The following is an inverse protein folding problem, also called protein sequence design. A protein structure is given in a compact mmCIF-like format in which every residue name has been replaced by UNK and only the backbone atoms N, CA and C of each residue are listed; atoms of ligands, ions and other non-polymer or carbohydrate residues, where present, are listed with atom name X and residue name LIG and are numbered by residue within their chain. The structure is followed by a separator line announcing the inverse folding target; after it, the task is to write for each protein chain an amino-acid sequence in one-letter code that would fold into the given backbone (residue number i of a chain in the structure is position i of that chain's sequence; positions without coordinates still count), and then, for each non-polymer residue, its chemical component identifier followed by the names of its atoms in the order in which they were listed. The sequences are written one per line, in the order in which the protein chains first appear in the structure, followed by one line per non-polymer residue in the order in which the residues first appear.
data_IF_723507252490
#
_entry.id   IF_723507252490
#
_cell.length_a   1.000
_cell.length_b   1.000
_cell.length_c   1.000
_cell.angle_alpha   90.00
_cell.angle_beta   90.00
_cell.angle_gamma   90.00
#
_symmetry.space_group_name_H-M   'P 1'
#
loop_
_entity.id
_entity.type
_entity.pdbx_description
1 polymer ?
#
# COMPACT_ATOMS: atom_id res chain seq x y z
N UNK A 1 -20.48 -11.49 -17.68
CA UNK A 1 -19.39 -11.69 -18.27
C UNK A 1 -18.11 -10.55 -17.49
N UNK A 2 -17.76 -11.34 -16.73
CA UNK A 2 -16.30 -10.45 -15.38
C UNK A 2 -15.51 -10.80 -16.69
N UNK A 3 -14.77 -9.12 -17.08
CA UNK A 3 -13.84 -8.86 -17.97
C UNK A 3 -12.94 -9.06 -16.59
N UNK A 4 -12.08 -10.42 -16.36
CA UNK A 4 -10.77 -10.37 -16.08
C UNK A 4 -9.90 -9.19 -16.67
N UNK A 5 -9.26 -8.30 -15.94
CA UNK A 5 -8.19 -7.78 -16.16
C UNK A 5 -7.25 -8.18 -17.05
N UNK A 6 -6.88 -8.54 -18.29
CA UNK A 6 -5.51 -8.91 -19.43
C UNK A 6 -4.46 -8.32 -18.62
N UNK A 7 -3.47 -9.06 -18.27
CA UNK A 7 -2.09 -8.07 -17.56
C UNK A 7 -1.65 -7.43 -18.69
N UNK A 8 -2.42 -7.18 -19.59
CA UNK A 8 -2.25 -5.72 -20.95
C UNK A 8 -2.72 -4.74 -20.88
N UNK A 9 -3.81 -4.81 -19.60
CA UNK A 9 -4.71 -3.49 -19.71
C UNK A 9 -4.15 -2.87 -18.60
N UNK A 10 -3.40 -3.75 -17.34
CA UNK A 10 -2.54 -3.40 -16.36
C UNK A 10 -1.47 -2.74 -16.49
N UNK A 11 -0.59 -3.03 -17.67
CA UNK A 11 0.54 -2.53 -17.60
C UNK A 11 0.45 -1.49 -18.67
N UNK A 12 -0.80 -1.37 -19.52
CA UNK A 12 -1.39 -0.26 -20.23
C UNK A 12 -1.69 1.54 -19.52
N UNK A 13 -2.10 0.58 -18.26
CA UNK A 13 -2.44 1.65 -17.32
C UNK A 13 -1.34 1.79 -16.19
N UNK A 14 -0.33 1.10 -16.03
CA UNK A 14 1.02 1.69 -15.64
C UNK A 14 1.77 2.47 -16.55
N UNK A 15 1.43 2.16 -17.88
CA UNK A 15 2.44 2.86 -18.75
C UNK A 15 1.46 4.39 -18.97
N UNK A 16 0.03 4.57 -19.29
CA UNK A 16 -0.47 5.51 -19.63
C UNK A 16 -0.37 6.99 -18.71
N UNK A 17 -0.33 6.44 -17.56
CA UNK A 17 -0.05 7.43 -16.17
C UNK A 17 1.16 7.29 -15.53
N UNK A 18 2.14 6.21 -15.63
CA UNK A 18 3.11 6.05 -14.68
C UNK A 18 4.72 6.51 -15.42
N UNK A 19 4.91 7.50 -16.41
CA UNK A 19 5.73 7.54 -17.41
C UNK A 19 5.70 8.74 -18.09
N UNK A 20 5.13 10.00 -17.22
CA UNK A 20 5.24 11.12 -17.54
C UNK A 20 6.43 11.20 -16.38
N UNK A 21 8.17 11.49 -16.41
CA UNK A 21 9.10 11.26 -15.88
C UNK A 21 9.97 11.41 -16.39
N UNK A 22 10.36 12.83 -16.96
CA UNK A 22 12.09 13.09 -17.64
C UNK A 22 12.29 12.71 -19.36
N UNK A 23 11.85 13.80 -20.18
CA UNK A 23 12.65 13.67 -21.53
C UNK A 23 12.21 15.39 -21.56
N UNK A 24 12.50 16.59 -20.79
CA UNK A 24 12.99 17.35 -20.95
C UNK A 24 14.76 17.74 -21.88
N UNK A 25 14.60 17.11 -23.04
CA UNK A 25 15.58 17.51 -23.98
C UNK A 25 16.47 19.00 -23.98
N UNK A 26 17.17 19.27 -23.19
CA UNK A 26 18.21 20.65 -23.81
C UNK A 26 18.14 21.10 -24.69
N UNK A 27 17.67 22.19 -25.65
CA UNK A 27 18.05 22.29 -26.82
C UNK A 27 18.49 23.83 -26.74
N UNK A 28 19.89 24.22 -26.46
CA UNK A 28 20.37 24.84 -26.72
C UNK A 28 20.93 25.74 -28.10
N UNK A 29 20.21 27.43 -27.73
CA UNK A 29 20.12 28.01 -28.96
C UNK A 29 19.88 29.75 -28.16
N UNK A 30 21.08 30.20 -28.17
CA UNK A 30 20.69 32.09 -28.49
C UNK A 30 21.81 32.45 -29.38
N UNK A 31 21.52 33.10 -30.23
CA UNK A 31 21.23 34.72 -29.59
C UNK A 31 19.95 35.74 -29.96
N UNK A 32 20.40 36.84 -29.70
CA UNK A 32 20.07 38.06 -29.56
C UNK A 32 18.77 39.42 -30.06
N UNK A 33 18.87 40.07 -28.66
CA UNK A 33 18.16 41.84 -28.69
C UNK A 33 16.95 41.82 -29.25
N UNK A 34 16.39 42.80 -28.63
CA UNK A 34 16.57 43.78 -28.19
C UNK A 34 14.83 44.31 -27.42
N UNK A 35 15.10 45.84 -26.56
CA UNK A 35 14.21 46.79 -26.65
C UNK A 35 13.24 46.62 -25.37
N UNK A 36 13.27 46.93 -24.19
CA UNK A 36 12.35 47.81 -23.03
C UNK A 36 10.92 48.07 -23.81
N UNK A 37 10.61 47.73 -22.29
CA UNK A 37 9.01 48.50 -21.81
C UNK A 37 9.11 47.91 -20.08
N UNK A 38 8.87 48.84 -19.43
CA UNK A 38 8.45 48.55 -18.20
C UNK A 38 7.15 48.14 -17.95
N UNK A 39 6.19 47.09 -17.05
CA UNK A 39 5.72 47.59 -16.40
C UNK A 39 5.90 46.29 -15.07
N UNK A 40 5.86 46.77 -13.42
CA UNK A 40 5.60 45.90 -12.27
C UNK A 40 3.98 46.11 -12.80
N UNK A 41 3.44 44.75 -12.15
CA UNK A 41 2.93 44.78 -10.69
C UNK A 41 3.18 43.24 -10.37
N UNK A 42 2.71 43.23 -8.45
CA UNK A 42 2.43 42.31 -7.96
C UNK A 42 2.55 40.84 -7.14
N UNK A 43 3.74 41.27 -6.56
CA UNK A 43 4.08 40.19 -5.25
C UNK A 43 2.90 40.06 -4.29
N UNK A 44 1.55 39.37 -4.78
CA UNK A 44 0.74 40.19 -3.38
C UNK A 44 -0.29 38.32 -3.74
N UNK A 45 -0.06 37.08 -3.96
CA UNK A 45 -1.02 35.84 -4.07
C UNK A 45 -0.23 34.60 -3.84
N UNK A 46 0.64 34.58 -3.25
CA UNK A 46 0.98 32.97 -3.44
C UNK A 46 1.60 32.87 -1.48
N UNK A 47 1.65 33.33 -0.77
CA UNK A 47 1.37 33.61 0.61
C UNK A 47 0.20 32.64 1.39
N UNK A 48 -1.13 33.12 0.94
CA UNK A 48 -2.18 32.72 1.75
C UNK A 48 -2.00 30.50 1.83
N UNK A 49 -1.84 30.15 0.92
CA UNK A 49 -2.23 28.81 0.36
C UNK A 49 -1.15 27.77 1.49
N UNK A 50 -0.26 28.41 1.64
CA UNK A 50 1.00 27.56 3.29
C UNK A 50 0.63 28.13 4.21
N UNK A 51 0.05 28.86 4.69
CA UNK A 51 -0.78 29.08 6.00
C UNK A 51 -1.96 28.64 6.38
N UNK A 52 -3.00 28.22 5.64
CA UNK A 52 -4.24 27.90 6.27
C UNK A 52 -4.05 26.33 6.50
N UNK A 53 -3.36 25.36 5.65
CA UNK A 53 -3.30 23.81 6.36
C UNK A 53 -2.46 23.66 7.45
N UNK A 54 -2.02 24.32 8.45
CA UNK A 54 -0.82 24.29 9.02
C UNK A 54 -1.92 24.71 10.46
N UNK A 55 -3.12 25.19 10.09
CA UNK A 55 -3.82 25.94 11.45
C UNK A 55 -4.36 24.73 12.09
N UNK A 56 -5.17 23.91 11.48
CA UNK A 56 -6.32 22.27 11.60
C UNK A 56 -5.20 21.66 12.28
N UNK A 57 -3.97 21.36 11.69
CA UNK A 57 -3.36 20.14 12.58
C UNK A 57 -2.01 20.66 13.83
N UNK A 58 -2.68 22.06 14.53
CA UNK A 58 -2.21 21.97 15.96
C UNK A 58 -3.53 21.93 16.79
N UNK A 59 -4.08 21.74 16.03
CA UNK A 59 -5.98 21.61 17.20
C UNK A 59 -5.43 19.98 17.35
N UNK A 60 -6.08 19.85 18.90
CA UNK A 60 -6.36 18.42 19.38
C UNK A 60 -7.63 18.17 19.37
N UNK A 61 -8.10 16.65 18.99
CA UNK A 61 -9.37 16.55 19.34
C UNK A 61 -9.20 15.28 20.64
N UNK A 62 -9.86 15.27 21.58
CA UNK A 62 -10.01 14.13 22.67
C UNK A 62 -10.78 13.22 22.52
N UNK A 63 -9.83 12.03 22.61
CA UNK A 63 -10.90 11.34 22.52
C UNK A 63 -10.90 10.13 23.07
N UNK A 64 -12.01 9.47 23.62
CA UNK A 64 -12.10 8.92 25.32
C UNK A 64 -12.29 7.04 25.02
N UNK A 65 -11.88 6.26 25.72
CA UNK A 65 -11.53 4.89 25.52
C UNK A 65 -11.65 4.20 27.06
N UNK A 66 -12.48 4.01 27.19
CA UNK A 66 -13.15 3.15 28.75
C UNK A 66 -12.43 3.95 29.70
N UNK A 67 -11.51 4.22 30.02
CA UNK A 67 -10.92 4.55 31.25
C UNK A 67 -9.55 5.74 31.11
N UNK A 68 -9.29 5.82 29.22
CA UNK A 68 -8.31 6.95 29.15
C UNK A 68 -8.60 7.94 28.21
N UNK A 69 -8.28 8.51 28.54
CA UNK A 69 -8.60 10.05 27.30
C UNK A 69 -7.03 10.20 26.27
N UNK A 70 -7.14 10.60 25.56
CA UNK A 70 -6.51 10.67 23.60
C UNK A 70 -5.99 11.63 23.68
N UNK A 71 -5.23 12.36 23.30
CA UNK A 71 -5.49 13.78 22.69
C UNK A 71 -4.42 13.50 21.40
N UNK A 72 -5.15 13.67 20.53
CA UNK A 72 -4.73 13.23 18.79
C UNK A 72 -5.01 14.49 17.68
N UNK A 73 -3.84 15.16 17.15
CA UNK A 73 -4.09 15.53 16.26
C UNK A 73 -4.54 15.06 14.82
N UNK A 74 -4.85 15.87 14.00
CA UNK A 74 -5.66 14.70 12.27
C UNK A 74 -3.81 14.31 12.08
N UNK A 75 -2.89 14.54 11.33
CA UNK A 75 -1.99 14.16 11.40
C UNK A 75 -1.51 12.69 12.33
N UNK A 76 -1.98 12.58 13.32
CA UNK A 76 -1.98 11.47 14.37
C UNK A 76 -2.66 10.31 14.32
N UNK A 77 -3.96 10.96 14.02
CA UNK A 77 -5.16 10.18 13.88
C UNK A 77 -4.91 9.62 12.35
N UNK A 78 -4.74 10.16 10.90
CA UNK A 78 -3.80 9.66 9.94
C UNK A 78 -2.83 8.49 9.94
N UNK A 79 -2.09 8.90 10.68
CA UNK A 79 -0.63 8.04 11.18
C UNK A 79 -1.14 6.27 11.67
N UNK A 80 -2.20 6.78 12.99
CA UNK A 80 -2.80 5.17 13.34
C UNK A 80 -3.64 4.53 12.05
N UNK A 81 -4.22 5.25 11.32
CA UNK A 81 -5.58 4.66 10.61
C UNK A 81 -4.56 4.11 9.53
N UNK A 82 -3.19 4.53 9.20
CA UNK A 82 -1.96 3.97 7.79
C UNK A 82 -1.49 2.93 8.54
N UNK A 83 -0.85 2.91 9.60
CA UNK A 83 -0.55 1.61 10.86
C UNK A 83 -1.48 0.69 10.48
N UNK A 84 -2.91 0.86 11.06
CA UNK A 84 -4.06 0.31 11.25
C UNK A 84 -4.27 -0.35 9.65
N UNK A 85 -4.07 0.00 8.83
CA UNK A 85 -4.19 -0.95 7.30
C UNK A 85 -3.10 -1.27 6.69
N UNK A 86 -1.71 -0.87 7.24
CA UNK A 86 -0.73 -1.87 7.00
C UNK A 86 0.05 -2.47 8.64
N UNK A 87 -0.04 -4.00 9.05
CA UNK A 87 0.44 -4.06 10.06
C UNK A 87 1.63 -3.60 10.64
N UNK A 88 2.70 -3.68 9.71
CA UNK A 88 3.92 -3.36 9.66
C UNK A 88 3.90 -2.12 8.68
N UNK A 89 4.51 -0.41 8.87
CA UNK A 89 5.22 0.67 8.32
C UNK A 89 6.49 0.68 8.64
N UNK A 90 6.95 0.97 7.88
CA UNK A 90 8.65 1.91 7.88
C UNK A 90 8.69 2.71 8.39
N UNK A 91 9.83 3.49 8.69
CA UNK A 91 9.65 4.81 9.63
C UNK A 91 9.56 5.98 8.02
N UNK A 92 10.72 5.71 7.38
CA UNK A 92 11.11 6.42 5.58
C UNK A 92 9.86 6.52 5.13
N UNK A 93 9.83 5.66 4.87
CA UNK A 93 8.13 5.24 3.80
C UNK A 93 7.14 6.10 4.53
N UNK A 94 6.49 5.89 5.88
CA UNK A 94 5.79 7.02 6.78
C UNK A 94 6.07 8.32 6.55
N UNK A 95 7.33 8.91 6.81
CA UNK A 95 7.80 10.26 6.08
C UNK A 95 7.46 10.36 4.79
N UNK A 96 7.68 9.78 4.04
CA UNK A 96 7.85 10.00 2.84
C UNK A 96 6.48 10.28 2.40
N UNK A 97 5.14 9.65 2.35
CA UNK A 97 4.29 9.23 1.72
C UNK A 97 3.08 9.79 2.96
N UNK A 98 3.25 9.73 4.19
CA UNK A 98 2.03 10.39 4.78
C UNK A 98 2.33 12.06 5.31
N UNK A 99 3.90 12.06 5.59
CA UNK A 99 4.20 13.29 6.08
C UNK A 99 4.78 14.32 4.75
N UNK A 100 5.03 13.95 4.01
CA UNK A 100 5.60 14.65 2.80
C UNK A 100 7.18 15.17 2.90
N UNK A 101 7.93 13.75 3.38
CA UNK A 101 8.82 14.47 4.02
C UNK A 101 9.29 15.56 5.32
N UNK A 102 7.97 15.85 5.81
CA UNK A 102 8.32 16.56 7.23
C UNK A 102 8.55 15.70 8.62
N UNK A 103 9.95 15.49 8.29
CA UNK A 103 10.61 14.31 9.88
C UNK A 103 10.15 15.28 11.03
N UNK A 104 10.10 16.14 11.29
CA UNK A 104 10.45 16.74 12.21
C UNK A 104 8.95 16.82 12.73
N UNK A 105 7.76 17.17 11.72
CA UNK A 105 6.24 16.89 12.61
C UNK A 105 6.16 15.26 12.20
N UNK A 106 6.74 14.56 11.69
CA UNK A 106 6.55 13.35 11.71
C UNK A 106 7.01 12.05 13.48
N UNK A 107 8.60 13.12 13.68
CA UNK A 107 8.75 12.57 14.98
C UNK A 107 8.19 13.49 15.80
N UNK A 108 7.14 14.29 16.01
CA UNK A 108 6.92 14.88 17.28
C UNK A 108 5.51 14.19 16.89
N UNK A 109 4.87 13.56 16.17
CA UNK A 109 3.63 12.78 16.65
C UNK A 109 3.63 11.50 16.57
N UNK A 110 4.79 10.85 16.06
CA UNK A 110 5.25 9.58 16.93
C UNK A 110 5.55 9.59 18.53
N UNK A 111 6.29 10.33 18.94
CA UNK A 111 7.03 10.74 20.26
C UNK A 111 5.70 10.42 20.96
N UNK A 112 4.31 11.38 20.91
CA UNK A 112 3.03 11.57 21.47
C UNK A 112 2.45 10.54 21.36
N UNK A 113 2.53 9.94 20.03
CA UNK A 113 1.72 8.36 20.40
C UNK A 113 2.30 7.25 20.68
N UNK A 114 3.86 7.42 20.76
CA UNK A 114 4.34 6.37 21.62
C UNK A 114 4.42 7.05 23.13
N UNK A 115 4.26 8.02 23.90
CA UNK A 115 3.69 8.13 24.73
C UNK A 115 2.40 7.83 25.32
N UNK A 116 1.99 8.11 24.59
CA UNK A 116 0.32 7.45 24.95
C UNK A 116 0.06 5.99 24.75
N UNK A 117 1.15 5.27 24.20
CA UNK A 117 1.08 4.01 24.12
C UNK A 117 0.41 3.08 23.03
N UNK A 118 0.14 4.39 21.95
CA UNK A 118 -0.91 3.89 20.81
C UNK A 118 0.21 3.09 19.51
N UNK A 119 1.38 3.39 19.71
CA UNK A 119 2.34 2.67 18.48
C UNK A 119 3.93 1.94 19.62
N UNK A 120 4.17 1.07 18.76
CA UNK A 120 5.28 0.09 18.91
C UNK A 120 5.82 0.80 17.74
N UNK A 121 7.47 0.53 18.37
CA UNK A 121 8.73 0.90 17.56
C UNK A 121 9.75 -0.20 17.85
N UNK A 122 10.13 -0.66 16.47
CA UNK A 122 11.22 -1.87 16.66
C UNK A 122 12.21 -1.25 15.44
N UNK A 123 13.15 -2.18 15.45
CA UNK A 123 14.37 -1.90 14.63
C UNK A 123 14.22 -3.51 13.75
N UNK A 124 14.24 -3.42 12.51
CA UNK A 124 14.59 -4.68 12.22
C UNK A 124 15.80 -4.98 11.67
N UNK A 125 16.19 -5.91 11.42
CA UNK A 125 17.79 -5.75 10.27
C UNK A 125 17.31 -5.95 8.85
N UNK A 126 18.25 -4.88 8.00
CA UNK A 126 18.10 -4.70 6.97
C UNK A 126 18.75 -5.61 5.68
N UNK A 127 18.13 -5.78 4.24
CA UNK A 127 19.57 -6.48 3.75
C UNK A 127 20.82 -5.66 3.23
N UNK A 128 20.73 -4.40 3.86
CA UNK A 128 22.37 -4.23 3.81
C UNK A 128 22.46 -3.33 5.33
N UNK A 129 23.68 -3.41 6.10
CA UNK A 129 24.48 -3.32 7.09
C UNK A 129 23.59 -2.05 7.50
N UNK A 130 22.32 -1.69 7.46
CA UNK A 130 21.53 -0.82 8.18
C UNK A 130 20.15 -1.27 8.77
N UNK A 131 19.73 -0.99 10.05
CA UNK A 131 18.43 -1.50 10.60
C UNK A 131 17.64 -0.63 9.97
N UNK A 132 16.18 -0.65 9.55
CA UNK A 132 15.24 0.03 9.29
C UNK A 132 14.21 0.07 10.57
N UNK A 133 13.91 0.75 10.87
CA UNK A 133 12.72 1.29 12.11
C UNK A 133 11.83 1.16 11.26
N UNK A 134 10.51 -0.14 12.38
CA UNK A 134 9.57 -0.04 11.75
C UNK A 134 8.51 0.19 13.15
N UNK A 135 7.23 0.30 12.60
CA UNK A 135 5.73 1.02 13.60
C UNK A 135 5.00 0.10 13.52
N UNK A 136 3.91 0.15 14.60
CA UNK A 136 2.65 -0.51 14.42
C UNK A 136 1.93 -0.43 15.38
N UNK A 137 0.96 -0.34 15.35
CA UNK A 137 -0.46 -0.34 16.02
C UNK A 137 -0.21 -1.25 17.40
N UNK A 138 -0.33 -0.73 18.76
CA UNK A 138 -0.70 -1.64 19.85
C UNK A 138 -2.44 -2.17 20.11
N UNK A 139 -2.36 -3.00 20.98
CA UNK A 139 -3.47 -3.59 21.27
C UNK A 139 -4.86 -1.93 21.66
N UNK A 140 -4.39 -1.07 22.47
CA UNK A 140 -4.83 0.32 22.71
C UNK A 140 -5.56 0.88 21.39
N UNK A 141 -4.33 1.23 21.03
CA UNK A 141 -4.92 2.01 19.12
C UNK A 141 -5.47 1.18 18.54
N UNK A 142 -5.58 -0.01 18.46
CA UNK A 142 -6.54 -0.63 17.51
C UNK A 142 -8.66 -0.52 18.18
N UNK A 143 -8.38 -0.84 19.55
CA UNK A 143 -9.04 -0.53 20.38
C UNK A 143 -9.84 0.45 20.47
N UNK A 144 -9.12 1.81 20.21
CA UNK A 144 -9.52 3.34 19.53
C UNK A 144 -9.84 3.38 18.63
N UNK A 145 -9.33 2.87 17.47
CA UNK A 145 -10.12 2.97 15.84
C UNK A 145 -11.02 3.05 15.81
N UNK A 146 -11.52 1.43 16.32
CA UNK A 146 -12.36 0.68 15.86
C UNK A 146 -13.73 1.46 17.33
N UNK A 147 -13.64 1.95 17.86
CA UNK A 147 -14.74 2.68 18.84
C UNK A 147 -15.16 3.89 18.58
N UNK A 148 -13.85 4.73 17.84
CA UNK A 148 -14.18 6.31 17.52
C UNK A 148 -14.06 5.92 16.00
N UNK A 149 -14.39 5.02 15.87
CA UNK A 149 -14.87 4.76 13.84
C UNK A 149 -14.32 5.84 13.36
N UNK A 150 -13.06 5.71 13.68
CA UNK A 150 -11.85 6.68 12.64
C UNK A 150 -11.53 5.78 11.56
N UNK A 151 -12.00 4.74 11.49
CA UNK A 151 -11.66 3.58 10.28
C UNK A 151 -12.87 3.24 9.77
N UNK A 152 -12.99 3.09 8.05
CA UNK A 152 -14.50 2.67 7.68
C UNK A 152 -14.45 1.19 8.22
N UNK A 153 -15.83 0.98 9.13
CA UNK A 153 -16.26 -0.66 9.46
C UNK A 153 -15.85 -1.65 8.24
N UNK A 154 -15.78 -1.42 7.13
CA UNK A 154 -14.76 -2.41 6.21
C UNK A 154 -13.70 -2.66 6.07
N UNK A 155 -12.67 -1.89 6.89
CA UNK A 155 -11.61 -2.12 6.50
C UNK A 155 -11.39 -2.75 7.76
N UNK A 156 -10.16 -3.76 7.95
CA UNK A 156 -9.78 -4.93 9.00
C UNK A 156 -8.30 -4.07 9.48
N UNK A 157 -8.68 -3.99 10.71
CA UNK A 157 -7.16 -3.02 11.29
C UNK A 157 -6.37 -4.16 12.35
N UNK A 158 -5.17 -3.88 11.53
CA UNK A 158 -4.06 -4.64 12.30
C UNK A 158 -3.82 -4.07 13.56
N UNK A 159 -2.83 -5.06 14.01
CA UNK A 159 -1.78 -4.31 15.22
C UNK A 159 -0.57 -5.17 15.69
N UNK A 160 0.08 -4.97 16.18
CA UNK A 160 1.03 -5.83 16.82
C UNK A 160 2.27 -6.69 16.23
N UNK A 161 3.09 -6.80 16.65
CA UNK A 161 4.48 -7.49 15.80
C UNK A 161 4.21 -8.55 15.11
N UNK A 162 4.83 -8.80 14.35
CA UNK A 162 5.04 -10.27 13.39
C UNK A 162 6.67 -10.83 13.76
N UNK A 163 6.76 -12.19 13.22
CA UNK A 163 8.40 -12.87 13.10
C UNK A 163 8.76 -11.66 11.86
N UNK A 164 10.68 -11.33 12.35
CA UNK A 164 10.90 -10.60 11.66
C UNK A 164 11.04 -11.12 10.17
N UNK A 165 11.09 -11.94 9.94
CA UNK A 165 10.73 -12.51 8.30
C UNK A 165 9.76 -11.88 8.10
N UNK A 166 8.48 -11.60 8.31
CA UNK A 166 7.12 -11.19 8.20
C UNK A 166 7.39 -9.59 8.10
N UNK A 167 8.35 -9.59 9.39
CA UNK A 167 7.75 -8.01 9.06
C UNK A 167 9.05 -7.44 8.16
N UNK A 168 9.97 -7.81 7.64
CA UNK A 168 10.53 -6.92 6.15
C UNK A 168 9.19 -7.54 5.23
N UNK A 169 8.40 -8.40 4.66
CA UNK A 169 7.72 -8.02 3.65
C UNK A 169 6.75 -7.43 3.85
N UNK A 170 5.60 -7.65 4.81
CA UNK A 170 4.86 -6.26 5.28
C UNK A 170 5.24 -4.64 5.43
N UNK A 171 6.44 -4.88 5.41
CA UNK A 171 7.28 -3.26 5.35
C UNK A 171 7.26 -3.04 4.10
N UNK A 172 7.56 -3.55 2.88
CA UNK A 172 7.39 -3.33 1.38
C UNK A 172 5.83 -3.00 1.24
N UNK A 173 4.91 -3.84 1.55
CA UNK A 173 3.65 -3.86 1.24
C UNK A 173 3.14 -2.21 1.41
N UNK A 174 3.56 -1.39 2.78
CA UNK A 174 3.29 -0.21 2.64
C UNK A 174 3.28 1.17 1.39
N UNK A 175 4.67 0.73 0.77
CA UNK A 175 5.19 1.33 -0.49
C UNK A 175 4.79 0.92 -1.76
N UNK A 176 4.41 -0.73 -1.90
CA UNK A 176 3.81 -0.91 -2.73
C UNK A 176 2.38 -0.25 -2.86
N UNK A 177 1.35 -0.34 -1.86
CA UNK A 177 0.37 0.07 -1.75
C UNK A 177 0.52 1.47 -2.17
N UNK A 178 1.28 2.58 -1.82
CA UNK A 178 1.09 4.15 -2.13
C UNK A 178 1.81 4.39 -4.21
N UNK A 179 2.98 3.25 -4.57
CA UNK A 179 2.79 3.22 -5.77
C UNK A 179 1.55 2.93 -6.37
N UNK A 180 1.11 1.92 -6.40
CA UNK A 180 -0.55 1.84 -7.18
C UNK A 180 -1.68 3.00 -6.90
N UNK A 181 -1.55 2.93 -5.65
CA UNK A 181 -2.84 3.58 -5.14
C UNK A 181 -2.39 5.51 -6.14
N UNK A 182 -1.49 5.66 -5.85
CA UNK A 182 -1.42 6.83 -6.83
C UNK A 182 -1.68 6.78 -8.38
N UNK A 183 -1.08 5.57 -8.75
CA UNK A 183 -1.86 5.01 -10.23
C UNK A 183 -3.54 4.84 -10.49
N UNK A 184 -3.99 4.68 -9.32
CA UNK A 184 -5.44 4.64 -9.32
C UNK A 184 -5.88 6.06 -8.87
N UNK A 185 -5.36 6.96 -8.45
CA UNK A 185 -5.82 8.07 -8.15
C UNK A 185 -5.73 9.28 -9.35
N UNK A 186 -4.78 8.81 -10.04
CA UNK A 186 -3.85 9.81 -11.31
C UNK A 186 -5.33 9.14 -12.62
N UNK A 187 -5.74 7.73 -12.56
CA UNK A 187 -6.37 7.45 -13.52
C UNK A 187 -8.07 7.79 -12.86
N UNK A 188 -8.51 8.53 -12.25
CA UNK A 188 -9.39 8.89 -11.47
C UNK A 188 -10.44 7.88 -10.93
N UNK A 189 -9.45 7.29 -9.81
CA UNK A 189 -10.03 6.02 -9.16
C UNK A 189 -10.01 6.25 -7.66
N UNK A 190 -10.69 5.86 -6.52
CA UNK A 190 -10.72 5.88 -5.29
C UNK A 190 -10.15 4.45 -4.82
N UNK A 191 -9.62 4.06 -3.57
CA UNK A 191 -9.11 3.37 -3.28
C UNK A 191 -10.11 3.39 -2.45
N UNK A 192 -10.83 1.89 -1.53
CA UNK A 192 -11.60 1.69 -0.65
C UNK A 192 -11.53 0.85 0.04
N UNK A 193 -10.52 0.18 0.22
CA UNK A 193 -10.16 -0.89 1.02
C UNK A 193 -8.73 -1.68 1.23
N UNK A 194 -7.78 -2.01 1.77
CA UNK A 194 -6.30 -2.59 1.82
C UNK A 194 -7.27 -4.11 2.56
N UNK A 195 -6.51 -5.54 1.64
CA UNK A 195 -6.71 -6.21 2.18
C UNK A 195 -5.51 -7.13 2.62
N UNK A 196 -4.86 -7.61 3.30
CA UNK A 196 -3.85 -8.25 3.52
C UNK A 196 -4.20 -9.94 3.33
N UNK A 197 -2.95 -10.62 2.95
CA UNK A 197 -2.73 -11.65 2.67
C UNK A 197 -3.39 -12.98 4.07
N UNK A 198 -3.35 -12.14 5.36
CA UNK A 198 -3.86 -13.02 6.35
C UNK A 198 -5.18 -12.90 6.71
N UNK A 199 -5.83 -11.83 6.32
CA UNK A 199 -6.96 -11.64 5.82
C UNK A 199 -8.02 -12.41 5.21
N UNK A 200 -7.40 -12.75 3.77
CA UNK A 200 -8.02 -13.49 3.12
C UNK A 200 -7.80 -14.77 3.27
N UNK A 201 -6.31 -15.17 3.73
CA UNK A 201 -6.44 -16.75 4.29
C UNK A 201 -7.79 -16.97 5.58
N UNK A 202 -7.55 -16.37 6.46
CA UNK A 202 -8.30 -16.76 7.37
C UNK A 202 -9.82 -16.74 6.98
N UNK A 203 -10.35 -15.86 5.76
CA UNK A 203 -11.54 -15.70 5.39
C UNK A 203 -11.60 -17.37 4.45
N UNK A 204 -10.65 -17.77 3.43
CA UNK A 204 -11.13 -18.62 2.55
C UNK A 204 -11.19 -19.94 3.67
N UNK A 205 -10.17 -19.76 4.28
CA UNK A 205 -9.81 -21.05 5.51
C UNK A 205 -11.23 -21.14 6.03
N UNK A 206 -11.81 -20.47 6.70
CA UNK A 206 -13.10 -20.38 7.54
C UNK A 206 -14.01 -20.76 6.93
N UNK A 207 -14.26 -20.71 4.98
CA UNK A 207 -15.52 -21.10 4.33
C UNK A 207 -15.13 -22.55 3.58
N UNK A 208 -13.78 -22.85 3.69
CA UNK A 208 -13.13 -24.47 3.39
C UNK A 208 -13.64 -25.15 4.27
N UNK A 209 -13.46 -24.45 5.52
CA UNK A 209 -14.00 -25.35 7.19
C UNK A 209 -15.22 -25.59 6.96
N UNK A 210 -16.10 -24.96 6.40
CA UNK A 210 -17.73 -25.40 6.42
C UNK A 210 -18.28 -26.10 5.21
N UNK A 211 -17.32 -26.83 4.66
CA UNK A 211 -17.62 -27.73 3.36
C UNK A 211 -18.21 -28.52 3.79
N UNK A 212 -19.46 -29.61 3.30
CA UNK A 212 -20.06 -30.56 3.98
C UNK A 212 -18.60 -32.07 3.35
N UNK A 213 -17.91 -32.49 4.33
CA UNK A 213 -17.18 -33.78 4.10
C UNK A 213 -17.62 -34.59 2.71
N UNK A 214 -19.08 -34.96 2.56
CA UNK A 214 -19.44 -35.45 1.07
C UNK A 214 -19.63 -34.68 -0.14
N UNK A 215 -18.65 -34.08 -0.18
CA UNK A 215 -18.97 -32.88 -1.46
C UNK A 215 -17.27 -33.01 -1.50
N UNK A 216 -17.23 -33.17 -2.98
CA UNK A 216 -15.61 -32.85 -3.27
C UNK A 216 -15.13 -31.96 -3.21
N UNK A 217 -14.35 -31.80 -2.39
CA UNK A 217 -13.55 -30.90 -2.26
C UNK A 217 -13.18 -29.91 -3.63
N UNK A 218 -12.09 -30.12 -4.76
CA UNK A 218 -12.25 -29.77 -5.55
C UNK A 218 -12.67 -28.31 -6.39
N UNK A 219 -14.55 -29.13 -6.49
CA UNK A 219 -15.30 -27.88 -6.99
C UNK A 219 -15.64 -27.25 -6.12
N UNK A 220 -15.79 -27.31 -4.62
CA UNK A 220 -15.87 -26.64 -3.47
C UNK A 220 -14.85 -25.61 -3.43
N UNK A 221 -13.14 -26.04 -3.68
CA UNK A 221 -12.09 -25.10 -4.26
C UNK A 221 -12.52 -23.89 -4.95
N UNK A 222 -13.22 -24.52 -6.25
CA UNK A 222 -13.44 -23.55 -7.68
C UNK A 222 -14.21 -22.41 -7.18
N UNK A 223 -15.59 -22.75 -6.44
CA UNK A 223 -16.56 -22.16 -6.05
C UNK A 223 -15.80 -20.75 -5.12
N UNK A 224 -15.24 -21.77 -3.93
CA UNK A 224 -14.91 -20.70 -2.97
C UNK A 224 -13.88 -19.58 -3.75
N UNK A 225 -12.91 -20.27 -4.65
CA UNK A 225 -12.14 -18.97 -5.69
C UNK A 225 -12.73 -17.87 -5.81
N UNK A 226 -13.76 -18.22 -7.00
CA UNK A 226 -14.55 -17.58 -7.67
C UNK A 226 -15.58 -16.41 -6.49
N UNK A 227 -15.98 -16.58 -5.51
CA UNK A 227 -16.58 -15.87 -4.58
C UNK A 227 -15.79 -14.66 -4.29
N UNK A 228 -14.29 -14.97 -4.47
CA UNK A 228 -13.15 -13.89 -4.12
C UNK A 228 -12.44 -13.62 -5.43
N UNK A 229 -13.31 -13.77 -6.23
CA UNK A 229 -12.18 -13.39 -7.60
C UNK A 229 -10.69 -13.76 -7.42
N UNK A 230 -10.42 -14.87 -7.04
CA UNK A 230 -9.16 -16.16 -7.27
C UNK A 230 -9.62 -17.19 -8.19
N UNK A 231 -8.43 -17.65 -8.57
CA UNK A 231 -8.16 -18.88 -9.37
C UNK A 231 -7.73 -20.21 -8.88
N UNK A 232 -8.16 -21.20 -8.56
CA UNK A 232 -7.39 -22.61 -8.55
C UNK A 232 -5.73 -22.73 -9.00
N UNK A 233 -5.13 -23.33 -8.49
CA UNK A 233 -3.71 -23.49 -9.47
C UNK A 233 -2.90 -24.25 -8.15
N UNK A 234 -2.69 -25.46 -8.87
CA UNK A 234 -2.16 -26.58 -8.85
C UNK A 234 -2.92 -27.36 -7.62
N UNK A 235 -4.00 -27.58 -7.81
CA UNK A 235 -5.32 -27.59 -6.55
C UNK A 235 -5.45 -26.82 -5.14
N UNK A 236 -4.56 -25.66 -5.22
CA UNK A 236 -4.56 -24.29 -4.60
C UNK A 236 -5.25 -23.33 -4.86
N UNK A 237 -5.89 -22.87 -3.59
CA UNK A 237 -6.01 -21.06 -4.10
C UNK A 237 -5.16 -20.28 -3.10
N UNK A 238 -4.27 -20.02 -4.22
CA UNK A 238 -3.07 -18.77 -4.16
C UNK A 238 -3.37 -17.53 -3.96
N UNK A 239 -3.28 -16.77 -2.55
CA UNK A 239 -3.72 -15.59 -1.68
C UNK A 239 -2.86 -14.22 -2.16
N UNK A 240 -3.01 -12.76 -2.49
CA UNK A 240 -1.86 -12.16 -2.75
C UNK A 240 -1.15 -11.74 -1.82
N UNK A 241 -0.27 -11.36 -1.49
CA UNK A 241 0.26 -10.17 -0.67
C UNK A 241 -0.45 -9.19 0.04
N UNK A 242 -0.95 -8.52 -1.04
CA UNK A 242 -1.42 -7.49 -1.29
C UNK A 242 -3.11 -7.26 -1.68
N UNK A 243 -4.18 -6.86 -1.33
CA UNK A 243 -5.39 -6.43 -2.34
C UNK A 243 -6.01 -5.22 -2.05
N UNK A 244 -5.85 -4.25 -3.33
CA UNK A 244 -6.29 -3.25 -2.85
C UNK A 244 -8.26 -3.29 -3.84
N UNK A 245 -9.15 -3.01 -3.00
CA UNK A 245 -10.49 -2.68 -3.44
C UNK A 245 -10.34 -1.16 -3.74
N UNK A 246 -11.11 -0.56 -5.10
CA UNK A 246 -10.70 0.60 -5.39
C UNK A 246 -12.16 0.84 -6.34
N UNK A 247 -12.75 2.15 -5.88
CA UNK A 247 -13.57 2.27 -7.43
C UNK A 247 -12.85 2.87 -8.68
N UNK A 248 -13.17 2.76 -9.86
CA UNK A 248 -12.75 2.86 -10.79
C UNK A 248 -13.32 4.58 -11.19
N UNK A 249 -13.15 4.92 -12.43
CA UNK A 249 -13.78 6.12 -12.93
C UNK A 249 -15.07 5.88 -13.01
N UNK A 250 -15.99 4.97 -13.22
CA UNK A 250 -17.07 4.73 -14.00
C UNK A 250 -18.23 4.66 -12.18
N UNK A 251 -16.95 4.43 -11.21
CA UNK A 251 -17.60 3.66 -9.99
C UNK A 251 -17.87 2.40 -9.79
N UNK A 252 -17.48 1.36 -10.59
CA UNK A 252 -17.64 0.06 -10.75
C UNK A 252 -16.61 -0.18 -9.56
N UNK A 253 -16.60 -1.07 -8.46
CA UNK A 253 -15.93 -1.77 -7.59
C UNK A 253 -14.68 -2.44 -8.26
N UNK A 254 -13.47 -2.19 -8.56
CA UNK A 254 -12.75 -3.57 -8.96
C UNK A 254 -11.70 -3.83 -7.82
N UNK A 255 -10.84 -5.22 -7.98
CA UNK A 255 -9.63 -5.27 -6.83
C UNK A 255 -8.47 -5.04 -7.63
N UNK A 256 -7.19 -5.27 -7.10
CA UNK A 256 -5.98 -5.26 -7.66
C UNK A 256 -5.40 -6.39 -6.80
N UNK A 257 -5.11 -7.54 -7.50
CA UNK A 257 -3.93 -8.50 -6.36
C UNK A 257 -2.76 -8.05 -6.92
N UNK A 258 -1.90 -7.94 -6.08
CA UNK A 258 -0.39 -7.29 -5.65
C UNK A 258 0.44 -8.42 -4.74
N UNK A 259 1.75 -9.10 -5.59
CA UNK A 259 2.53 -9.48 -4.92
C UNK A 259 3.75 -9.29 -4.82
N UNK A 260 4.33 -9.35 -3.71
CA UNK A 260 5.58 -9.16 -3.72
C UNK A 260 6.86 -10.16 -4.04
N UNK A 261 7.47 -9.84 -5.13
CA UNK A 261 8.37 -10.92 -5.37
C UNK A 261 10.07 -10.74 -4.79
N UNK A 262 10.30 -11.55 -3.85
CA UNK A 262 12.01 -11.37 -3.27
C UNK A 262 13.06 -12.31 -3.82
N UNK A 263 14.14 -11.98 -3.91
CA UNK A 263 15.22 -13.04 -4.10
C UNK A 263 15.09 -14.41 -3.83
N UNK A 264 14.43 -14.70 -2.51
CA UNK A 264 14.32 -15.94 -2.01
C UNK A 264 13.25 -16.73 -2.31
N UNK A 265 12.37 -15.93 -3.33
CA UNK A 265 11.18 -17.36 -3.86
C UNK A 265 11.82 -18.41 -4.24
N UNK A 266 11.07 -19.66 -3.67
CA UNK A 266 10.95 -20.85 -4.62
C UNK A 266 10.34 -20.18 -6.19
N UNK A 267 11.20 -20.98 -7.35
CA UNK A 267 10.40 -20.77 -8.41
C UNK A 267 9.22 -21.54 -8.72
N UNK A 268 9.03 -22.34 -8.14
CA UNK A 268 7.12 -23.08 -8.20
C UNK A 268 6.11 -21.91 -7.34
N UNK A 269 7.00 -21.43 -6.05
CA UNK A 269 5.63 -20.51 -5.54
C UNK A 269 5.61 -19.07 -6.35
N UNK A 270 6.49 -18.58 -7.31
CA UNK A 270 6.46 -17.31 -7.71
C UNK A 270 5.92 -17.55 -9.15
N UNK A 271 5.85 -18.95 -10.00
CA UNK A 271 5.19 -19.39 -10.77
C UNK A 271 4.06 -19.36 -10.70
N UNK A 272 3.34 -19.91 -9.16
CA UNK A 272 1.88 -20.29 -8.82
C UNK A 272 1.26 -19.21 -8.53
N UNK A 273 1.51 -17.73 -7.97
CA UNK A 273 1.48 -16.67 -8.06
C UNK A 273 1.02 -15.73 -9.56
N UNK A 274 2.10 -15.89 -10.21
CA UNK A 274 2.34 -15.42 -11.75
C UNK A 274 0.67 -16.02 -12.48
N UNK A 275 1.10 -17.41 -12.17
CA UNK A 275 -0.50 -18.66 -12.66
C UNK A 275 -1.96 -18.27 -12.19
N UNK A 276 -1.99 -17.61 -10.92
CA UNK A 276 -2.77 -16.82 -10.42
C UNK A 276 -3.76 -15.58 -10.99
N UNK A 277 -2.52 -15.04 -11.52
CA UNK A 277 -2.68 -13.81 -12.09
C UNK A 277 -2.37 -11.92 -11.35
N UNK A 278 -1.81 -12.58 -10.28
CA UNK A 278 -1.25 -11.30 -9.26
C UNK A 278 -0.37 -10.60 -10.59
N UNK A 279 -0.33 -9.28 -9.88
CA UNK A 279 0.50 -8.37 -10.63
C UNK A 279 1.87 -8.71 -9.62
N UNK A 280 3.29 -8.85 -10.23
CA UNK A 280 4.34 -9.00 -9.58
C UNK A 280 5.17 -7.32 -9.43
N UNK A 281 5.39 -7.30 -8.18
CA UNK A 281 6.28 -6.24 -7.99
C UNK A 281 7.49 -6.62 -7.64
N UNK A 282 8.99 -6.00 -7.72
CA UNK A 282 10.41 -6.78 -6.86
C UNK A 282 10.77 -5.23 -6.89
N UNK A 283 12.23 -5.34 -6.25
CA UNK A 283 13.14 -4.06 -5.52
C UNK A 283 13.48 -4.57 -6.69
N UNK A 284 14.17 -3.30 -7.38
CA UNK A 284 15.41 -3.52 -8.67
C UNK A 284 16.47 -4.27 -8.37
N UNK A 285 17.06 -4.70 -7.56
CA UNK A 285 18.00 -5.63 -6.73
C UNK A 285 17.70 -7.07 -7.29
N UNK A 286 16.54 -7.35 -7.34
CA UNK A 286 16.32 -8.74 -7.26
C UNK A 286 15.21 -9.18 -9.01
N UNK A 287 14.86 -7.64 -9.48
CA UNK A 287 14.43 -8.14 -11.00
C UNK A 287 15.23 -9.40 -11.90
N UNK A 288 16.65 -9.22 -11.92
CA UNK A 288 17.15 -10.03 -13.01
C UNK A 288 17.63 -11.50 -12.69
N UNK A 289 17.15 -11.73 -11.40
CA UNK A 289 17.00 -13.28 -11.05
C UNK A 289 15.80 -13.56 -11.31
N UNK A 290 14.31 -12.77 -11.15
CA UNK A 290 13.44 -13.45 -11.02
C UNK A 290 12.80 -13.52 -12.27
N UNK A 291 13.56 -12.69 -13.38
CA UNK A 291 12.97 -12.62 -14.64
C UNK A 291 13.64 -14.24 -15.31
N UNK A 292 14.34 -14.50 -14.85
CA UNK A 292 14.87 -16.11 -15.44
C UNK A 292 14.12 -16.85 -14.68
N UNK A 293 13.91 -16.84 -13.41
CA UNK A 293 12.64 -17.91 -13.08
C UNK A 293 11.55 -17.76 -13.84
N UNK A 294 10.86 -16.57 -14.39
CA UNK A 294 9.57 -16.80 -15.05
C UNK A 294 9.99 -17.14 -16.47
N UNK A 295 11.12 -16.71 -16.92
CA UNK A 295 11.49 -17.57 -17.73
C UNK A 295 11.76 -18.61 -18.52
N UNK A 296 12.17 -19.58 -17.22
CA UNK A 296 12.63 -21.18 -17.10
C UNK A 296 11.12 -21.95 -16.96
N UNK A 297 10.33 -21.53 -16.15
CA UNK A 297 8.51 -21.87 -16.16
C UNK A 297 7.74 -21.46 -17.43
N UNK A 298 8.15 -20.96 -18.38
CA UNK A 298 7.52 -20.46 -19.39
C UNK A 298 6.31 -19.64 -19.26
N UNK A 299 6.29 -18.68 -18.35
CA UNK A 299 5.44 -17.66 -17.75
C UNK A 299 5.72 -16.79 -18.10
N UNK A 300 4.67 -15.68 -19.23
CA UNK A 300 4.35 -14.53 -19.79
C UNK A 300 4.35 -13.60 -18.66
N UNK A 301 4.76 -13.80 -17.16
CA UNK A 301 4.31 -12.42 -16.53
C UNK A 301 5.55 -11.47 -16.39
N UNK A 302 4.90 -10.28 -16.00
CA UNK A 302 5.32 -9.49 -16.40
C UNK A 302 5.91 -8.80 -14.85
N UNK A 303 6.97 -8.46 -14.32
CA UNK A 303 7.74 -8.07 -12.99
C UNK A 303 7.78 -6.37 -13.21
N UNK A 304 7.16 -5.74 -12.49
CA UNK A 304 7.26 -4.24 -12.15
C UNK A 304 8.18 -4.13 -11.04
N UNK A 305 8.94 -2.94 -11.08
CA UNK A 305 9.34 -2.17 -10.48
C UNK A 305 8.72 -1.84 -8.97
N UNK A 306 9.30 -2.09 -7.70
CA UNK A 306 8.54 -1.27 -6.41
C UNK A 306 9.57 -0.26 -6.00
#
# INVERSE_FOLDING_TARGET
MSRAYDISDFAAFLRKYGNSGRDSESRSEKPSRDASQRTRPDRGRNQESRLSRNGYDRSRTIYRSRNREYSLRESEVQTLTDLGKFRMVPADDLAQFAYRRDRSQMDSDLRNLSRQGLIEQRSIEGHSSYSTKVLTLTRDAHRLLERAQLVSHRQTIYHGLVKPKEARHDADLYRLYHKVAKEIDDAGGKVRRVVLDYELKQELFRKLSRVDPNKELAYERIRVANEYDLKVVNDKIPVPDLRIEYEDESRELRRLDLEIATRDYRPQGLAEKAKAGFHLFARQQDHAKLRRVLDTQEITARIFAL
#
